data_IF_149962030269
#
_entry.id   IF_149962030269
#
_cell.length_a   1.000
_cell.length_b   1.000
_cell.length_c   1.000
_cell.angle_alpha   90.00
_cell.angle_beta   90.00
_cell.angle_gamma   90.00
#
_symmetry.space_group_name_H-M   'P 1'
#
loop_
_entity.id
_entity.type
_entity.pdbx_description
1 polymer ?
#
# COMPACT_ATOMS: atom_id res chain seq x y z
N UNK A 1 -8.92 -48.42 31.44
CA UNK A 1 -10.10 -49.47 31.89
C UNK A 1 -11.05 -49.12 30.69
N UNK A 2 -11.46 -50.36 29.94
CA UNK A 2 -11.78 -50.31 28.70
C UNK A 2 -13.40 -50.34 28.61
N UNK A 3 -14.04 -49.53 27.91
CA UNK A 3 -15.22 -49.90 27.17
C UNK A 3 -15.67 -49.39 25.64
N UNK A 4 -15.06 -50.68 24.90
CA UNK A 4 -15.89 -50.07 23.40
C UNK A 4 -17.68 -50.15 23.38
N UNK A 5 -18.23 -50.14 22.52
CA UNK A 5 -19.29 -50.23 21.94
C UNK A 5 -19.69 -50.38 20.72
N UNK A 6 -19.64 -51.03 19.81
CA UNK A 6 -20.53 -51.20 18.80
C UNK A 6 -21.30 -51.58 18.13
N UNK A 7 -21.93 -51.22 17.28
CA UNK A 7 -23.41 -51.83 16.43
C UNK A 7 -24.15 -50.70 15.61
N UNK A 8 -24.82 -51.20 14.69
CA UNK A 8 -24.91 -52.33 13.85
C UNK A 8 -25.44 -51.42 12.39
N UNK A 9 -24.94 -52.41 11.06
CA UNK A 9 -25.07 -52.04 10.17
C UNK A 9 -27.19 -52.77 10.14
N UNK A 10 -27.80 -51.95 9.01
CA UNK A 10 -29.17 -52.69 8.96
C UNK A 10 -29.79 -52.11 7.27
N UNK A 11 -29.05 -53.41 6.93
CA UNK A 11 -29.57 -53.13 5.33
C UNK A 11 -30.81 -53.60 5.21
N UNK A 12 -31.43 -53.50 4.87
CA UNK A 12 -32.50 -54.51 3.51
C UNK A 12 -34.04 -53.60 2.78
N UNK A 13 -34.52 -53.55 2.12
CA UNK A 13 -34.18 -54.17 1.00
C UNK A 13 -35.14 -53.92 -0.25
N UNK A 14 -34.66 -54.22 -1.32
CA UNK A 14 -35.02 -54.45 -3.20
C UNK A 14 -36.63 -54.01 -2.57
N UNK A 15 -37.50 -53.48 -3.59
CA UNK A 15 -38.49 -53.74 -4.51
C UNK A 15 -38.34 -53.25 -6.02
N UNK A 16 -38.35 -54.16 -6.88
CA UNK A 16 -38.82 -54.76 -8.28
C UNK A 16 -39.81 -53.63 -8.10
N UNK A 17 -40.24 -52.96 -9.31
CA UNK A 17 -41.63 -53.04 -10.29
C UNK A 17 -41.35 -52.21 -11.54
N UNK A 18 -41.84 -52.86 -12.09
CA UNK A 18 -42.14 -52.76 -13.87
C UNK A 18 -42.69 -51.48 -14.57
N UNK A 19 -42.33 -51.67 -15.99
CA UNK A 19 -42.24 -50.92 -17.12
C UNK A 19 -43.32 -50.20 -17.04
N UNK A 20 -43.84 -48.94 -17.20
CA UNK A 20 -44.25 -48.21 -18.51
C UNK A 20 -43.89 -47.03 -19.43
N UNK A 21 -44.29 -47.71 -20.51
CA UNK A 21 -43.76 -46.73 -22.14
C UNK A 21 -44.81 -46.22 -21.92
N UNK A 22 -44.30 -44.67 -22.80
CA UNK A 22 -45.13 -43.49 -23.15
C UNK A 22 -43.96 -42.20 -23.33
N UNK A 23 -43.97 -41.66 -24.05
CA UNK A 23 -43.48 -41.49 -25.52
C UNK A 23 -42.64 -39.83 -25.30
N UNK A 24 -41.82 -39.49 -26.40
CA UNK A 24 -40.92 -38.95 -26.95
C UNK A 24 -41.38 -37.92 -27.03
N UNK A 25 -41.13 -36.57 -25.60
CA UNK A 25 -40.72 -35.48 -26.19
C UNK A 25 -39.72 -34.97 -26.48
N UNK A 26 -39.15 -34.34 -27.73
CA UNK A 26 -37.55 -33.92 -27.72
C UNK A 26 -37.55 -32.40 -27.31
N UNK A 27 -37.40 -32.43 -26.30
CA UNK A 27 -37.13 -30.81 -25.63
C UNK A 27 -35.38 -30.22 -26.05
N UNK A 28 -35.22 -29.89 -27.17
CA UNK A 28 -34.35 -29.19 -27.82
C UNK A 28 -33.51 -28.11 -26.48
N UNK A 29 -32.81 -28.48 -25.66
CA UNK A 29 -32.19 -27.40 -24.65
C UNK A 29 -30.80 -27.22 -26.11
N UNK A 30 -31.40 -26.11 -25.96
CA UNK A 30 -30.22 -24.97 -26.70
C UNK A 30 -29.45 -24.58 -25.14
N UNK A 31 -28.45 -25.52 -25.36
CA UNK A 31 -27.18 -25.16 -24.23
C UNK A 31 -26.88 -23.88 -24.73
N UNK A 32 -26.87 -22.49 -24.61
CA UNK A 32 -26.23 -21.65 -24.94
C UNK A 32 -25.17 -21.56 -23.75
N UNK A 33 -24.06 -21.57 -24.50
CA UNK A 33 -22.55 -21.35 -23.63
C UNK A 33 -22.05 -20.39 -23.44
N UNK A 34 -22.94 -20.16 -22.08
CA UNK A 34 -22.09 -18.75 -21.58
C UNK A 34 -20.74 -19.31 -21.43
N UNK A 35 -19.79 -18.62 -22.61
CA UNK A 35 -18.46 -18.44 -22.00
C UNK A 35 -18.60 -17.51 -21.00
N UNK A 36 -18.10 -17.49 -19.86
CA UNK A 36 -17.87 -16.91 -18.64
C UNK A 36 -16.27 -16.42 -19.23
N UNK A 37 -16.04 -15.70 -20.21
CA UNK A 37 -14.67 -14.64 -20.18
C UNK A 37 -14.34 -14.49 -18.63
N UNK A 38 -13.74 -15.59 -17.87
CA UNK A 38 -13.21 -14.97 -16.73
C UNK A 38 -11.68 -14.45 -17.77
N UNK A 39 -11.80 -12.96 -17.05
CA UNK A 39 -10.57 -12.40 -16.95
C UNK A 39 -9.31 -12.97 -16.82
N UNK A 40 -8.27 -13.08 -17.55
CA UNK A 40 -7.34 -13.92 -17.23
C UNK A 40 -6.64 -13.15 -16.76
N UNK A 41 -5.94 -12.92 -15.17
CA UNK A 41 -4.94 -12.36 -14.26
C UNK A 41 -3.85 -12.36 -15.52
N UNK A 42 -3.64 -10.78 -15.97
CA UNK A 42 -3.04 -10.62 -16.81
C UNK A 42 -1.20 -10.87 -16.05
N UNK A 43 -0.61 -11.99 -17.20
CA UNK A 43 0.20 -12.69 -16.73
C UNK A 43 1.42 -11.65 -16.83
N UNK A 44 2.37 -11.17 -15.32
CA UNK A 44 3.24 -10.56 -15.28
C UNK A 44 4.13 -10.90 -16.47
N UNK A 45 4.78 -9.93 -16.65
CA UNK A 45 6.07 -10.07 -17.57
C UNK A 45 7.33 -10.73 -17.42
N UNK A 46 8.29 -11.53 -18.42
CA UNK A 46 9.37 -12.18 -17.67
C UNK A 46 10.26 -11.55 -18.37
N UNK A 47 11.34 -11.08 -17.28
CA UNK A 47 13.03 -11.54 -18.54
C UNK A 47 13.69 -12.29 -18.57
N UNK A 48 14.63 -12.81 -19.54
CA UNK A 48 16.15 -13.48 -19.50
C UNK A 48 17.04 -12.99 -18.44
N UNK A 49 16.92 -11.38 -18.13
CA UNK A 49 18.36 -10.56 -17.35
C UNK A 49 17.07 -9.37 -16.93
N UNK A 50 17.91 -8.83 -15.72
CA UNK A 50 17.54 -7.62 -14.99
C UNK A 50 18.06 -6.42 -15.95
N UNK A 51 18.82 -6.63 -16.94
CA UNK A 51 18.97 -5.34 -17.83
C UNK A 51 17.89 -5.66 -19.01
N UNK A 52 17.38 -6.27 -19.27
CA UNK A 52 16.27 -6.47 -20.19
C UNK A 52 14.81 -6.26 -19.56
N UNK A 53 15.23 -6.45 -18.30
CA UNK A 53 13.47 -5.98 -17.78
C UNK A 53 13.52 -4.09 -17.24
N UNK A 54 14.97 -3.62 -16.71
CA UNK A 54 15.22 -2.82 -16.74
C UNK A 54 15.27 -1.89 -18.22
N UNK A 55 15.48 -1.72 -19.21
CA UNK A 55 14.95 -1.63 -20.31
C UNK A 55 13.80 -1.62 -20.82
N UNK A 56 12.85 -2.48 -20.90
CA UNK A 56 11.70 -2.81 -20.96
C UNK A 56 10.65 -1.53 -20.51
N UNK A 57 11.60 -2.06 -19.13
CA UNK A 57 9.88 -0.64 -17.86
C UNK A 57 10.32 0.80 -18.64
N UNK A 58 11.58 1.33 -18.68
CA UNK A 58 11.85 2.59 -19.50
C UNK A 58 11.25 2.80 -20.75
N UNK A 59 11.31 1.84 -21.55
CA UNK A 59 10.80 1.79 -22.89
C UNK A 59 9.27 2.22 -22.91
N UNK A 60 8.52 1.29 -21.98
CA UNK A 60 7.30 1.48 -22.02
C UNK A 60 7.04 2.59 -21.44
N UNK A 61 7.42 3.19 -19.96
CA UNK A 61 7.11 4.54 -19.78
C UNK A 61 7.35 5.89 -20.97
N UNK A 62 8.67 5.64 -21.14
CA UNK A 62 8.80 6.35 -22.58
C UNK A 62 8.33 6.77 -23.27
N UNK A 63 7.54 5.41 -24.05
CA UNK A 63 5.90 5.74 -24.45
C UNK A 63 4.70 5.87 -23.87
N UNK A 64 4.79 5.92 -23.07
CA UNK A 64 3.60 6.33 -22.32
C UNK A 64 2.73 5.08 -22.24
N UNK A 65 3.25 3.70 -22.30
CA UNK A 65 2.38 2.36 -22.86
C UNK A 65 2.00 2.05 -21.32
N UNK A 66 0.59 2.82 -20.95
CA UNK A 66 0.16 2.24 -19.49
C UNK A 66 0.28 0.26 -19.15
N UNK A 67 -0.42 0.05 -19.80
CA UNK A 67 -0.59 -1.04 -20.49
C UNK A 67 0.78 -2.47 -20.29
N UNK A 68 1.63 -2.03 -21.04
CA UNK A 68 2.76 -2.27 -20.96
C UNK A 68 3.59 -2.10 -19.54
N UNK A 69 4.10 -0.71 -19.00
CA UNK A 69 4.03 -0.68 -17.59
C UNK A 69 3.24 -1.98 -16.58
N UNK A 70 1.96 -1.72 -16.44
CA UNK A 70 1.72 -2.47 -15.86
C UNK A 70 1.41 -3.93 -16.07
N UNK A 71 1.91 -4.63 -17.20
CA UNK A 71 2.28 -6.04 -17.76
C UNK A 71 4.05 -6.20 -17.08
N UNK A 72 4.48 -5.47 -17.37
CA UNK A 72 5.92 -5.64 -16.76
C UNK A 72 6.30 -5.80 -15.72
N UNK A 73 5.63 -4.56 -14.18
CA UNK A 73 5.51 -4.48 -12.67
C UNK A 73 4.45 -5.47 -12.08
N UNK A 74 3.92 -6.36 -13.24
CA UNK A 74 2.72 -7.28 -12.79
C UNK A 74 1.93 -6.74 -11.38
N UNK A 75 2.04 -5.46 -11.59
CA UNK A 75 0.76 -4.44 -9.94
C UNK A 75 -0.51 -4.38 -10.71
N UNK A 76 -1.50 -4.55 -9.69
CA UNK A 76 -2.66 -3.74 -9.78
C UNK A 76 -2.14 -1.95 -10.24
N UNK A 77 -3.12 -1.29 -10.61
CA UNK A 77 -3.39 0.25 -10.93
C UNK A 77 -2.50 0.85 -9.93
N UNK A 78 -2.99 0.26 -8.29
CA UNK A 78 -2.35 1.24 -7.27
C UNK A 78 -0.66 1.10 -7.51
N UNK A 79 -0.12 0.68 -7.75
CA UNK A 79 1.64 1.09 -8.08
C UNK A 79 2.00 2.11 -9.44
N UNK A 80 0.77 2.13 -10.70
CA UNK A 80 0.98 2.65 -11.78
C UNK A 80 0.64 3.63 -11.39
N UNK A 81 -0.71 4.30 -10.68
CA UNK A 81 -1.25 5.66 -10.93
C UNK A 81 -1.69 6.49 -9.97
N UNK A 82 -1.58 6.87 -8.79
CA UNK A 82 -1.92 7.60 -7.98
C UNK A 82 -3.36 8.41 -7.98
N UNK A 83 -3.90 8.27 -9.05
CA UNK A 83 -5.32 8.66 -9.35
C UNK A 83 -5.32 10.11 -9.47
N UNK A 84 -4.35 11.12 -9.21
CA UNK A 84 -3.93 12.08 -10.50
C UNK A 84 -3.17 12.50 -11.25
N UNK A 85 -4.05 12.22 -12.49
CA UNK A 85 -3.16 11.88 -13.86
C UNK A 85 -2.08 13.30 -13.75
N UNK A 86 -2.23 14.21 -13.25
CA UNK A 86 -0.90 15.25 -13.61
C UNK A 86 -0.12 14.61 -12.99
N UNK A 87 -0.28 14.47 -11.63
CA UNK A 87 0.89 13.87 -10.75
C UNK A 87 1.75 12.25 -11.73
N UNK A 88 1.10 11.64 -12.16
CA UNK A 88 1.49 10.72 -12.63
C UNK A 88 2.18 10.68 -13.74
N UNK A 89 1.70 11.77 -14.83
CA UNK A 89 2.50 12.36 -15.57
C UNK A 89 4.06 13.06 -15.56
N UNK A 90 4.04 13.66 -14.48
CA UNK A 90 5.09 14.38 -14.01
C UNK A 90 5.89 13.13 -13.47
N UNK A 91 5.69 12.12 -12.54
CA UNK A 91 6.28 11.14 -12.15
C UNK A 91 7.56 10.28 -13.17
N UNK A 92 6.35 9.93 -14.29
CA UNK A 92 7.30 9.17 -15.25
C UNK A 92 7.71 10.08 -15.87
N UNK A 93 7.62 11.46 -16.32
CA UNK A 93 9.13 11.99 -17.73
C UNK A 93 9.97 12.44 -16.26
N UNK A 94 9.74 12.46 -14.86
CA UNK A 94 10.89 12.28 -14.12
C UNK A 94 11.38 10.99 -14.05
N UNK A 95 11.55 10.08 -13.85
CA UNK A 95 11.76 8.44 -14.61
C UNK A 95 12.23 8.14 -15.12
N UNK A 96 11.74 9.33 -16.77
CA UNK A 96 12.57 9.14 -17.93
C UNK A 96 14.33 9.77 -18.45
N UNK A 97 13.67 10.97 -17.52
CA UNK A 97 14.98 11.92 -17.34
C UNK A 97 15.92 11.06 -16.62
N UNK A 98 15.45 10.91 -15.21
CA UNK A 98 16.54 10.42 -14.43
C UNK A 98 17.05 9.11 -14.70
N UNK A 99 16.59 8.04 -15.41
CA UNK A 99 17.18 7.24 -16.33
C UNK A 99 17.69 7.29 -17.07
N UNK A 100 17.77 8.50 -17.98
CA UNK A 100 18.59 8.67 -19.06
C UNK A 100 19.77 8.91 -18.74
N UNK A 101 20.05 10.24 -17.65
CA UNK A 101 21.02 10.98 -16.60
C UNK A 101 22.40 10.03 -16.40
N UNK A 102 21.51 8.56 -15.47
CA UNK A 102 22.20 7.75 -15.12
C UNK A 102 21.20 6.51 -14.61
N UNK A 103 21.36 4.75 -15.03
CA UNK A 103 20.88 3.73 -14.71
C UNK A 103 22.03 3.03 -14.33
N UNK A 104 21.89 2.31 -13.29
CA UNK A 104 22.22 0.98 -12.70
C UNK A 104 22.15 -0.22 -12.12
N UNK A 105 22.46 -1.53 -12.11
CA UNK A 105 21.71 -2.05 -11.68
C UNK A 105 22.63 -2.87 -10.70
N UNK A 106 22.54 -2.71 -9.13
CA UNK A 106 23.12 -3.13 -7.87
C UNK A 106 22.41 -4.35 -7.22
N UNK A 107 23.47 -5.56 -7.20
CA UNK A 107 23.10 -7.17 -6.37
C UNK A 107 23.02 -6.65 -5.15
N UNK A 108 21.51 -6.50 -4.53
CA UNK A 108 21.55 -6.20 -2.81
C UNK A 108 21.35 -7.50 -1.88
N UNK A 109 22.00 -7.46 -1.03
CA UNK A 109 21.72 -8.63 0.35
C UNK A 109 20.38 -9.20 0.30
N UNK A 110 19.90 -9.93 0.13
CA UNK A 110 18.93 -11.70 -0.06
C UNK A 110 18.32 -11.71 -1.31
N UNK A 111 19.55 -11.65 -2.40
CA UNK A 111 19.61 -12.21 -4.22
C UNK A 111 17.79 -10.98 -4.66
N UNK A 112 17.90 -9.93 -4.49
CA UNK A 112 17.42 -8.87 -5.21
C UNK A 112 18.35 -8.06 -5.90
N UNK A 113 17.96 -7.39 -7.29
CA UNK A 113 18.49 -6.78 -7.77
C UNK A 113 17.98 -5.24 -7.81
N UNK A 114 18.57 -4.29 -7.19
CA UNK A 114 17.91 -2.86 -7.33
C UNK A 114 18.63 -2.15 -8.58
N UNK A 115 17.74 -1.25 -9.05
CA UNK A 115 17.41 -0.35 -9.98
C UNK A 115 17.86 1.14 -9.82
N UNK A 116 19.09 1.55 -9.62
CA UNK A 116 19.21 2.54 -9.66
C UNK A 116 19.36 3.98 -10.41
N UNK A 117 18.47 5.30 -10.25
CA UNK A 117 18.66 5.86 -11.14
C UNK A 117 19.20 7.89 -10.63
N UNK A 118 18.97 8.12 -11.94
CA UNK A 118 19.63 9.87 -11.40
C UNK A 118 20.83 10.05 -10.37
N UNK A 119 21.71 11.04 -11.04
CA UNK A 119 22.74 11.64 -10.44
C UNK A 119 22.66 11.07 -8.80
N UNK A 120 21.70 11.10 -8.03
CA UNK A 120 21.61 11.12 -6.93
C UNK A 120 21.54 9.51 -6.51
N UNK A 121 21.81 9.21 -7.27
CA UNK A 121 21.46 7.30 -6.81
C UNK A 121 20.56 6.91 -6.54
N UNK A 122 18.98 7.17 -6.90
CA UNK A 122 17.73 7.05 -6.41
C UNK A 122 17.72 5.57 -6.54
N UNK A 123 17.00 4.77 -5.55
CA UNK A 123 16.71 3.30 -5.76
C UNK A 123 15.40 3.76 -5.69
N UNK A 124 14.93 3.09 -7.40
CA UNK A 124 13.67 2.21 -7.52
C UNK A 124 13.15 1.54 -7.16
N UNK A 125 12.06 1.71 -6.56
CA UNK A 125 10.82 1.00 -5.43
C UNK A 125 10.76 -0.43 -5.56
N UNK A 126 11.11 -0.90 -6.68
CA UNK A 126 10.01 -1.93 -7.14
C UNK A 126 11.79 -2.89 -7.71
N UNK A 127 12.17 -3.50 -6.34
CA UNK A 127 13.29 -4.61 -7.27
C UNK A 127 12.90 -5.74 -8.12
N UNK A 128 13.70 -6.26 -8.31
CA UNK A 128 13.75 -7.05 -9.79
C UNK A 128 14.68 -8.21 -8.72
N UNK A 129 13.63 -9.54 -9.48
CA UNK A 129 13.78 -10.51 -8.55
C UNK A 129 14.10 -11.80 -9.48
N UNK A 130 14.92 -12.66 -9.23
CA UNK A 130 15.10 -14.01 -10.02
C UNK A 130 14.96 -15.36 -9.56
N UNK A 131 13.52 -15.89 -10.35
CA UNK A 131 13.08 -17.43 -10.01
C UNK A 131 12.98 -18.41 -11.53
N UNK A 132 13.51 -19.61 -10.95
CA UNK A 132 14.22 -19.99 -12.13
C UNK A 132 14.53 -19.37 -13.38
N UNK A 133 16.00 -18.83 -13.40
CA UNK A 133 16.26 -18.57 -14.27
C UNK A 133 15.91 -17.34 -15.36
N UNK A 134 14.61 -16.82 -14.92
CA UNK A 134 13.92 -15.34 -15.30
C UNK A 134 13.79 -14.30 -14.31
N UNK A 135 13.93 -13.44 -14.71
CA UNK A 135 13.24 -11.97 -13.60
C UNK A 135 12.60 -11.65 -13.81
N UNK A 136 11.91 -10.73 -12.96
CA UNK A 136 11.11 -9.79 -12.35
C UNK A 136 10.71 -8.84 -11.96
N UNK A 137 9.89 -7.78 -12.00
CA UNK A 137 9.74 -6.73 -10.94
C UNK A 137 8.96 -7.33 -9.65
N UNK A 138 9.45 -7.22 -8.42
CA UNK A 138 8.76 -7.77 -7.22
C UNK A 138 7.95 -6.68 -6.54
N UNK A 139 6.33 -6.70 -7.17
CA UNK A 139 5.31 -5.91 -7.22
C UNK A 139 4.66 -5.87 -5.70
N UNK A 140 4.95 -7.20 -4.87
CA UNK A 140 4.50 -7.02 -3.89
C UNK A 140 5.45 -6.08 -2.56
N UNK A 141 6.91 -6.16 -2.99
CA UNK A 141 7.64 -5.40 -2.43
C UNK A 141 7.91 -4.43 -2.16
N UNK A 142 7.57 -4.10 -3.95
CA UNK A 142 7.40 -2.46 -4.49
C UNK A 142 6.24 -1.77 -3.52
N UNK A 143 5.57 -2.59 -3.53
CA UNK A 143 4.55 -1.74 -2.90
C UNK A 143 4.46 -1.73 -1.13
N UNK A 144 5.43 -2.69 -0.64
CA UNK A 144 5.15 -2.39 0.74
C UNK A 144 6.39 -0.94 0.74
N UNK A 145 7.55 -1.23 -0.31
CA UNK A 145 8.75 0.00 -0.02
C UNK A 145 8.07 1.29 -0.48
N UNK A 146 7.01 1.41 -1.37
CA UNK A 146 6.35 2.61 -1.72
C UNK A 146 5.49 3.26 -0.66
N UNK A 147 4.75 2.31 -0.11
CA UNK A 147 4.21 2.68 0.78
C UNK A 147 4.91 2.64 2.43
N UNK A 148 6.35 2.69 2.64
CA UNK A 148 7.14 2.97 3.73
C UNK A 148 7.59 4.54 3.34
N UNK A 149 7.80 4.41 1.81
CA UNK A 149 8.26 5.80 1.79
C UNK A 149 7.19 6.67 1.74
N UNK A 150 6.17 6.68 1.53
CA UNK A 150 4.72 7.58 1.64
C UNK A 150 4.73 7.81 3.21
N UNK A 151 4.41 6.82 4.07
CA UNK A 151 4.93 6.81 5.59
C UNK A 151 5.51 7.71 5.97
N UNK A 152 7.15 7.86 5.49
CA UNK A 152 7.79 8.76 6.09
C UNK A 152 8.00 10.41 5.62
N UNK A 153 7.43 10.27 4.29
CA UNK A 153 7.12 11.90 3.67
C UNK A 153 6.33 12.53 4.44
N UNK A 154 5.16 11.46 4.94
CA UNK A 154 3.98 12.44 5.42
C UNK A 154 4.42 12.48 7.16
N UNK A 155 4.85 11.60 7.65
CA UNK A 155 5.50 11.80 8.90
C UNK A 155 6.43 12.96 9.11
N UNK A 156 7.66 13.22 8.67
CA UNK A 156 8.33 14.59 8.17
C UNK A 156 7.77 16.29 8.22
N UNK A 157 6.82 15.33 6.79
CA UNK A 157 5.75 16.58 6.28
C UNK A 157 4.63 17.35 8.22
N UNK A 158 4.54 15.88 8.41
CA UNK A 158 3.72 16.13 9.46
C UNK A 158 4.44 16.99 10.82
N UNK A 159 5.38 16.82 11.20
CA UNK A 159 6.32 17.69 12.01
C UNK A 159 6.33 18.77 11.72
N UNK A 160 6.78 19.46 10.45
CA UNK A 160 6.90 20.61 9.88
C UNK A 160 5.94 21.59 9.56
N UNK A 161 4.58 20.42 9.34
CA UNK A 161 3.44 21.20 9.85
C UNK A 161 3.15 21.67 11.70
N UNK A 162 3.16 20.62 12.19
CA UNK A 162 3.68 20.79 13.72
C UNK A 162 4.45 22.07 14.21
N UNK A 163 5.62 22.72 13.80
CA UNK A 163 6.12 23.56 14.10
C UNK A 163 5.58 24.59 13.05
N UNK A 164 5.13 24.97 12.14
CA UNK A 164 4.51 25.91 11.51
C UNK A 164 3.25 25.98 12.26
N UNK A 165 2.60 24.90 13.16
CA UNK A 165 1.04 25.71 13.72
C UNK A 165 1.69 26.78 15.20
N UNK A 166 3.04 26.20 15.71
CA UNK A 166 3.52 26.76 17.22
C UNK A 166 3.70 28.17 16.62
N UNK A 167 4.58 28.30 15.54
CA UNK A 167 4.97 29.76 14.72
C UNK A 167 3.33 30.68 14.68
N UNK A 168 2.38 30.11 14.02
CA UNK A 168 1.29 30.92 13.58
C UNK A 168 0.04 30.55 15.01
N UNK A 169 0.18 31.02 15.76
CA UNK A 169 -0.20 30.53 17.11
C UNK A 169 -1.76 30.79 17.08
N UNK A 170 -2.02 32.08 16.48
CA UNK A 170 -3.62 32.75 16.09
C UNK A 170 -4.53 32.29 15.00
N UNK A 171 -3.98 30.89 13.86
CA UNK A 171 -5.05 30.79 12.76
C UNK A 171 -6.44 29.87 13.73
N UNK A 172 -7.67 30.54 14.05
CA UNK A 172 -8.68 29.80 14.36
C UNK A 172 -9.09 28.58 13.02
N UNK A 173 -8.38 28.97 11.95
CA UNK A 173 -9.13 28.00 10.81
C UNK A 173 -8.32 26.56 10.88
N UNK A 174 -7.15 26.68 11.60
CA UNK A 174 -6.68 25.13 11.80
C UNK A 174 -7.75 24.07 12.65
N UNK A 175 -8.64 23.85 13.21
CA UNK A 175 -9.52 23.23 13.71
C UNK A 175 -10.19 22.15 12.71
N UNK A 176 -9.83 22.21 11.75
CA UNK A 176 -10.74 21.19 10.68
C UNK A 176 -10.24 20.14 10.44
N UNK A 177 -10.52 19.44 10.89
CA UNK A 177 -9.75 17.83 10.85
C UNK A 177 -10.14 17.16 9.40
N UNK A 178 -9.55 18.14 8.19
CA UNK A 178 -9.29 17.46 6.81
C UNK A 178 -7.54 16.95 6.83
N UNK A 179 -7.45 15.85 6.62
CA UNK A 179 -6.57 15.50 6.30
C UNK A 179 -5.63 15.68 5.16
N UNK A 180 -4.26 16.31 5.79
CA UNK A 180 -3.71 16.67 4.87
C UNK A 180 -2.11 16.07 5.11
N UNK A 181 -1.67 15.89 3.74
CA UNK A 181 -0.05 15.39 3.37
C UNK A 181 -0.60 13.89 4.21
N UNK A 182 -2.07 13.15 4.43
CA UNK A 182 -2.29 11.65 5.25
C UNK A 182 -2.66 11.82 6.52
N UNK A 183 -2.37 12.98 7.35
CA UNK A 183 -2.37 13.40 8.80
C UNK A 183 -3.55 14.35 8.89
N UNK A 184 -4.08 14.18 10.27
CA UNK A 184 -5.18 14.80 10.48
C UNK A 184 -4.04 15.99 11.90
N UNK A 185 -5.16 17.20 12.03
CA UNK A 185 -4.40 18.04 12.48
C UNK A 185 -5.19 18.81 13.46
N UNK A 186 -4.95 18.97 14.61
CA UNK A 186 -6.24 19.58 15.72
C UNK A 186 -5.35 20.24 17.01
N UNK A 187 -5.81 21.38 17.32
CA UNK A 187 -5.51 21.90 18.33
C UNK A 187 -6.13 21.91 20.01
N UNK A 188 -5.08 21.20 20.71
CA UNK A 188 -5.31 20.52 22.15
C UNK A 188 -5.37 21.87 23.02
N UNK A 189 -6.37 21.98 24.03
CA UNK A 189 -6.60 22.62 25.21
C UNK A 189 -5.15 22.68 26.22
N UNK A 190 -4.61 23.25 26.97
CA UNK A 190 -3.69 23.01 27.69
C UNK A 190 -3.77 23.37 29.36
N UNK A 191 -3.96 22.46 29.93
CA UNK A 191 -3.96 22.44 31.70
C UNK A 191 -2.67 24.06 31.93
N UNK A 192 -3.61 24.46 32.06
CA UNK A 192 -2.65 25.89 32.90
C UNK A 192 -2.87 27.03 31.38
N UNK A 193 -3.66 26.89 30.83
CA UNK A 193 -2.79 27.70 29.56
C UNK A 193 -1.44 27.61 28.42
N UNK A 194 -1.68 28.07 27.57
CA UNK A 194 -0.73 28.03 26.01
C UNK A 194 -1.07 26.60 25.38
N UNK A 195 -0.68 26.55 24.37
CA UNK A 195 -0.19 26.52 22.93
C UNK A 195 -0.02 24.59 22.54
N UNK A 196 -0.74 23.91 22.10
CA UNK A 196 -0.34 22.48 22.03
C UNK A 196 -1.48 22.04 20.81
N UNK A 197 -1.10 21.09 19.81
CA UNK A 197 -1.88 20.87 18.78
C UNK A 197 -1.19 19.10 18.58
N UNK A 198 -2.07 18.41 17.94
CA UNK A 198 -2.10 17.14 17.65
C UNK A 198 -1.57 16.98 16.24
N UNK A 199 -1.03 15.79 15.77
CA UNK A 199 -1.08 15.44 14.23
C UNK A 199 -1.12 13.65 14.21
N UNK A 200 -2.35 13.17 13.78
CA UNK A 200 -1.89 11.95 13.94
C UNK A 200 -2.68 11.34 12.42
N UNK A 201 -2.07 9.85 12.09
CA UNK A 201 -2.36 9.51 10.54
C UNK A 201 -4.09 9.54 10.30
N UNK A 202 -3.96 9.58 9.37
CA UNK A 202 -5.77 9.34 8.60
C UNK A 202 -5.89 7.95 8.46
N UNK A 203 -5.03 7.25 7.94
CA UNK A 203 -4.96 5.64 8.15
C UNK A 203 -3.75 5.17 8.76
N UNK A 204 -4.01 4.59 9.67
CA UNK A 204 -3.06 3.89 10.49
C UNK A 204 -1.94 3.06 10.17
N UNK A 205 -0.83 3.16 9.48
CA UNK A 205 0.32 2.04 8.66
C UNK A 205 -0.36 2.27 7.13
N UNK A 206 -1.10 3.38 6.79
CA UNK A 206 -0.93 3.37 5.47
C UNK A 206 -0.76 4.63 5.04
N UNK A 207 -0.42 5.72 5.85
CA UNK A 207 -0.43 7.13 5.34
C UNK A 207 0.28 7.50 6.78
N UNK A 208 0.35 6.74 8.00
CA UNK A 208 1.56 6.99 8.97
C UNK A 208 1.28 6.05 9.80
N UNK A 209 2.40 6.07 10.67
CA UNK A 209 2.15 5.12 12.02
C UNK A 209 2.18 6.36 13.43
N UNK A 210 3.13 7.01 13.02
CA UNK A 210 3.37 8.03 14.02
C UNK A 210 2.37 8.85 14.50
N UNK A 211 2.21 9.51 15.89
CA UNK A 211 1.18 10.50 16.02
C UNK A 211 2.20 11.25 16.79
N UNK A 212 1.72 12.50 16.28
CA UNK A 212 2.81 14.06 17.23
C UNK A 212 1.54 14.75 17.78
N UNK A 213 2.83 14.90 18.95
CA UNK A 213 1.81 15.94 19.79
C UNK A 213 3.51 17.47 20.17
N UNK A 214 3.02 18.68 19.47
CA UNK A 214 4.03 19.97 19.47
C UNK A 214 3.35 20.90 20.78
N UNK A 215 4.03 21.18 21.55
CA UNK A 215 3.60 22.01 22.38
C UNK A 215 4.27 23.75 22.10
N UNK A 216 3.94 24.76 23.07
CA UNK A 216 4.56 25.66 23.24
C UNK A 216 5.82 26.17 22.80
N UNK A 217 6.83 25.13 23.00
CA UNK A 217 8.06 25.60 22.98
C UNK A 217 8.87 24.47 22.24
N UNK A 218 7.96 24.68 20.73
CA UNK A 218 8.40 23.95 19.54
C UNK A 218 8.73 23.06 19.66
N UNK A 219 8.43 22.06 20.36
CA UNK A 219 9.45 20.37 20.67
C UNK A 219 7.88 20.10 20.27
N UNK A 220 8.55 18.80 19.47
CA UNK A 220 7.39 17.62 18.53
C UNK A 220 7.83 16.92 20.03
N UNK A 221 6.96 15.97 20.14
CA UNK A 221 6.44 14.63 20.32
C UNK A 221 6.43 13.89 19.69
N UNK A 222 6.51 12.47 19.57
CA UNK A 222 5.85 11.35 19.07
C UNK A 222 5.61 10.22 19.58
N UNK A 223 4.92 9.20 19.38
CA UNK A 223 4.21 7.76 20.28
C UNK A 223 2.85 7.49 19.18
N UNK A 224 3.71 5.94 18.71
CA UNK A 224 2.93 5.05 18.15
C UNK A 224 1.57 4.44 18.68
N UNK A 225 0.51 5.26 18.81
CA UNK A 225 -0.88 4.42 19.57
C UNK A 225 -1.59 3.26 18.91
N UNK A 226 -0.79 2.71 17.81
CA UNK A 226 -1.17 1.42 17.43
C UNK A 226 -2.71 1.69 16.50
N UNK A 227 -3.39 0.81 16.34
CA UNK A 227 -4.53 0.41 15.47
C UNK A 227 -5.83 1.21 15.65
N UNK A 228 -5.75 1.93 17.08
CA UNK A 228 -6.91 2.81 17.43
C UNK A 228 -6.66 4.30 17.52
N UNK A 229 -5.28 4.54 16.79
CA UNK A 229 -4.93 5.85 16.44
C UNK A 229 -6.12 6.92 16.36
N UNK A 230 -6.52 6.88 15.54
CA UNK A 230 -7.74 8.08 15.18
C UNK A 230 -8.69 7.82 16.13
N UNK A 231 -9.61 6.83 16.75
CA UNK A 231 -10.03 6.85 18.50
C UNK A 231 -9.46 7.68 19.29
N UNK A 232 -8.00 7.26 19.59
CA UNK A 232 -7.31 7.73 21.10
C UNK A 232 -6.75 8.95 20.47
N UNK A 233 -6.40 9.33 19.40
CA UNK A 233 -6.04 10.85 18.98
C UNK A 233 -7.11 11.64 19.14
N UNK A 234 -8.43 11.24 18.56
CA UNK A 234 -9.65 12.68 18.38
C UNK A 234 -10.32 12.44 20.14
N UNK A 235 -9.80 11.44 20.86
CA UNK A 235 -10.51 11.30 22.48
C UNK A 235 -9.16 12.30 23.33
N UNK A 236 -8.43 12.92 22.99
CA UNK A 236 -7.03 13.60 23.50
C UNK A 236 -8.04 15.09 23.38
N UNK A 237 -8.31 15.70 24.71
CA UNK A 237 -8.69 17.23 24.68
C UNK A 237 -7.39 18.29 25.11
N UNK A 238 -6.51 17.25 26.05
CA UNK A 238 -5.43 18.26 26.20
C UNK A 238 -3.73 17.66 25.86
N UNK A 239 -3.15 18.20 25.98
CA UNK A 239 -1.41 17.60 25.99
C UNK A 239 -1.27 17.23 27.27
N UNK A 240 -0.83 15.80 27.20
CA UNK A 240 -0.67 15.40 28.45
C UNK A 240 0.49 14.07 27.53
N UNK A 241 1.83 14.46 28.29
CA UNK A 241 2.46 13.85 27.59
C UNK A 241 3.16 12.53 28.56
N UNK A 242 3.05 11.29 28.51
CA UNK A 242 3.78 10.08 29.43
C UNK A 242 4.95 9.76 29.32
N UNK A 243 5.78 9.42 29.82
CA UNK A 243 6.95 8.86 29.87
C UNK A 243 7.30 7.87 28.34
N UNK A 244 6.21 7.66 27.56
CA UNK A 244 5.78 6.54 26.52
C UNK A 244 5.99 7.80 25.28
N UNK A 245 5.84 8.87 25.27
CA UNK A 245 6.32 10.19 24.33
C UNK A 245 7.82 10.46 24.25
N UNK A 246 8.43 10.09 23.10
CA UNK A 246 9.91 10.74 22.69
C UNK A 246 9.74 11.57 22.02
N UNK A 247 10.55 12.89 22.58
CA UNK A 247 11.02 13.96 21.28
C UNK A 247 11.26 13.36 19.58
N UNK A 248 10.61 13.53 19.19
CA UNK A 248 10.59 13.40 17.73
C UNK A 248 12.28 13.83 17.34
N UNK A 249 13.15 13.28 16.19
CA UNK A 249 14.40 13.50 15.85
C UNK A 249 13.77 14.24 14.71
N UNK A 250 14.19 15.86 15.01
CA UNK A 250 14.64 16.51 13.48
C UNK A 250 15.42 15.20 12.59
N UNK A 251 14.65 15.11 11.54
CA UNK A 251 15.57 14.66 10.44
C UNK A 251 16.93 15.70 9.77
N UNK A 252 17.78 15.49 9.27
CA UNK A 252 18.55 16.91 9.32
C UNK A 252 18.37 17.05 7.60
#
# INVERSE_FOLDING_TARGET
MMRAMKSELKACPWRRRTASAAPAIFALLLAGSVQLCLARPLSQTTFPSPEDASRALFAAVQRHDERAVTEILGAGTELVSSNDKVQDTLDRERFVQKYQEMHRLVQEPRGVTALYIGAENWPFPIPLVSRNGVWRFDSDDGANEIRFRRIGENEVTAIGICHALVARETNPDANRPVPFHGYHFRILSKSGGGFAAIAYPALYRSSGVMTFIVNQDDVVYEKDLGPKTAKAASAMTTAHLDPTWTPAESMP
#
